data_IF_346492564694
#
_entry.id   IF_346492564694
#
_cell.length_a   1.000
_cell.length_b   1.000
_cell.length_c   1.000
_cell.angle_alpha   90.00
_cell.angle_beta   90.00
_cell.angle_gamma   90.00
#
_symmetry.space_group_name_H-M   'P 1'
#
loop_
_entity.id
_entity.type
_entity.pdbx_description
1 polymer ?
#
# COMPACT_ATOMS: atom_id res chain seq x y z
N UNK A 1 3.92 -7.06 -13.75
CA UNK A 1 4.18 -7.22 -12.22
C UNK A 1 3.40 -6.19 -11.57
N UNK A 2 3.41 -4.87 -11.77
CA UNK A 2 3.67 -3.62 -10.50
C UNK A 2 2.16 -3.56 -9.80
N UNK A 3 1.35 -4.55 -10.11
CA UNK A 3 0.32 -4.86 -8.66
C UNK A 3 0.60 -5.72 -7.62
N UNK A 4 1.17 -6.66 -7.79
CA UNK A 4 1.75 -7.53 -6.70
C UNK A 4 3.23 -7.33 -6.10
N UNK A 5 3.75 -6.14 -6.55
CA UNK A 5 4.71 -5.70 -5.66
C UNK A 5 5.03 -5.25 -4.44
N UNK A 6 4.17 -4.62 -3.81
CA UNK A 6 3.92 -4.23 -2.49
C UNK A 6 3.51 -5.54 -2.02
N UNK A 7 2.39 -6.34 -2.54
CA UNK A 7 2.22 -7.50 -1.45
C UNK A 7 3.36 -8.67 -1.03
N UNK A 8 4.43 -8.42 -2.15
CA UNK A 8 5.79 -9.64 -1.83
C UNK A 8 6.71 -8.81 -0.73
N UNK A 9 6.73 -7.26 -0.92
CA UNK A 9 7.43 -6.76 -0.23
C UNK A 9 6.88 -6.92 1.10
N UNK A 10 5.64 -7.05 1.79
CA UNK A 10 5.17 -6.86 2.85
C UNK A 10 5.26 -8.17 3.58
N UNK A 11 5.50 -9.36 2.69
CA UNK A 11 5.49 -10.95 3.03
C UNK A 11 6.74 -10.94 3.58
N UNK A 12 7.64 -10.48 2.93
CA UNK A 12 9.60 -10.49 3.31
C UNK A 12 10.05 -9.63 4.59
N UNK A 13 8.90 -8.64 4.60
CA UNK A 13 9.13 -7.43 5.97
C UNK A 13 8.27 -8.45 7.09
N UNK A 14 7.47 -8.84 6.96
CA UNK A 14 6.66 -9.96 7.85
C UNK A 14 7.88 -11.18 8.03
N UNK A 15 8.30 -11.68 7.49
CA UNK A 15 9.67 -12.87 7.84
C UNK A 15 10.13 -12.26 8.91
N UNK A 16 11.12 -11.00 8.96
CA UNK A 16 11.33 -10.86 9.60
C UNK A 16 11.05 -9.93 11.12
N UNK A 17 10.01 -9.67 10.72
CA UNK A 17 9.22 -9.05 12.00
C UNK A 17 8.70 -10.62 12.70
N UNK A 18 8.17 -11.67 12.12
CA UNK A 18 7.87 -12.26 13.06
C UNK A 18 8.88 -13.75 13.65
N UNK A 19 10.34 -13.26 13.37
CA UNK A 19 11.34 -13.46 13.98
C UNK A 19 12.04 -13.01 14.53
N UNK A 20 11.70 -11.56 15.37
CA UNK A 20 11.91 -10.84 16.21
C UNK A 20 12.58 -9.69 15.61
N UNK A 21 13.01 -9.50 14.39
CA UNK A 21 13.55 -8.65 13.81
C UNK A 21 12.90 -7.50 13.67
N UNK A 22 13.69 -6.30 12.95
CA UNK A 22 12.89 -4.92 12.45
C UNK A 22 13.47 -4.95 11.19
N UNK A 23 12.68 -4.58 10.24
CA UNK A 23 12.61 -4.34 8.66
C UNK A 23 11.72 -3.08 8.48
N UNK A 24 12.40 -2.52 7.46
CA UNK A 24 11.87 -1.14 6.71
C UNK A 24 11.59 -1.57 4.91
N UNK A 25 10.26 -1.39 4.90
CA UNK A 25 9.78 -1.34 3.50
C UNK A 25 9.30 -0.29 2.60
N UNK A 26 10.24 -0.03 1.78
CA UNK A 26 10.21 1.73 0.85
C UNK A 26 9.15 1.14 -0.56
N UNK A 27 7.85 1.99 -0.93
CA UNK A 27 7.10 1.88 -1.44
C UNK A 27 7.37 3.23 -2.43
N UNK A 28 8.25 2.75 -3.96
CA UNK A 28 8.48 4.12 -4.58
C UNK A 28 7.56 3.61 -6.44
N UNK A 29 6.53 3.94 -6.57
CA UNK A 29 5.20 4.67 -5.75
C UNK A 29 4.30 4.03 -5.71
N UNK A 30 3.46 4.49 -4.68
CA UNK A 30 2.06 3.75 -4.81
C UNK A 30 1.33 4.17 -5.74
N UNK A 31 2.03 5.03 -6.66
CA UNK A 31 0.38 5.55 -7.44
C UNK A 31 0.67 4.76 -8.53
N UNK A 32 1.46 4.30 -9.32
CA UNK A 32 1.94 3.55 -10.51
C UNK A 32 1.45 2.55 -9.74
N UNK A 33 1.44 1.76 -8.96
CA UNK A 33 0.52 0.24 -8.42
C UNK A 33 -0.89 0.74 -8.19
N UNK A 34 -1.55 1.75 -7.86
CA UNK A 34 -3.02 1.73 -8.03
C UNK A 34 -3.34 2.09 -9.81
N UNK A 35 -2.31 2.72 -10.75
CA UNK A 35 -2.40 2.74 -12.27
C UNK A 35 -2.46 1.30 -12.35
N UNK A 36 -1.38 0.59 -12.12
CA UNK A 36 -1.34 -1.10 -12.68
C UNK A 36 -2.81 -1.52 -12.25
N UNK A 37 -3.44 -1.33 -11.40
CA UNK A 37 -4.41 -2.34 -10.62
C UNK A 37 -5.46 -1.34 -11.40
N UNK A 38 -5.84 -0.29 -11.94
CA UNK A 38 -7.02 0.40 -12.16
C UNK A 38 -6.63 -0.30 -14.07
N UNK A 39 -5.72 -0.76 -14.63
CA UNK A 39 -5.95 -1.11 -16.28
C UNK A 39 -6.07 -2.77 -15.69
N UNK A 40 -5.71 -3.22 -14.83
CA UNK A 40 -5.98 -4.48 -14.83
C UNK A 40 -7.67 -4.61 -14.31
N UNK A 41 -8.42 -4.05 -13.71
CA UNK A 41 -10.01 -4.31 -13.42
C UNK A 41 -10.42 -3.34 -14.80
N UNK A 42 -10.00 -2.96 -15.47
CA UNK A 42 -10.72 -1.88 -16.74
C UNK A 42 -10.33 -3.68 -17.69
N UNK A 43 -9.84 -3.50 -17.56
CA UNK A 43 -9.20 -5.22 -19.23
C UNK A 43 -10.24 -6.26 -18.40
N UNK A 44 -10.50 -6.35 -17.22
CA UNK A 44 -11.49 -7.27 -16.41
C UNK A 44 -13.00 -7.04 -16.61
N UNK A 45 -13.08 -5.80 -17.18
CA UNK A 45 -14.75 -5.19 -17.43
C UNK A 45 -15.32 -4.89 -15.93
N UNK A 46 -14.68 -4.53 -14.68
CA UNK A 46 -15.19 -4.12 -13.44
C UNK A 46 -15.44 -2.86 -13.43
N UNK A 47 -16.53 -2.38 -13.08
CA UNK A 47 -17.33 -0.84 -13.06
C UNK A 47 -16.62 -0.32 -12.36
N UNK A 48 -16.04 0.96 -13.01
CA UNK A 48 -15.03 2.18 -12.56
C UNK A 48 -16.24 3.31 -12.04
N UNK A 49 -15.53 3.58 -11.33
CA UNK A 49 -15.98 4.18 -9.95
C UNK A 49 -15.67 6.08 -10.29
N UNK A 50 -14.79 6.32 -9.72
CA UNK A 50 -13.97 7.93 -9.44
C UNK A 50 -12.60 7.73 -10.21
N UNK A 51 -12.42 8.53 -10.97
CA UNK A 51 -10.91 8.66 -12.04
C UNK A 51 -10.85 7.63 -12.72
N UNK A 52 -11.63 6.75 -13.16
CA UNK A 52 -11.76 5.12 -13.61
C UNK A 52 -11.27 4.12 -12.60
N UNK A 53 -11.01 4.55 -11.09
CA UNK A 53 -10.45 3.19 -10.35
C UNK A 53 -11.46 2.92 -10.31
N UNK A 54 -11.86 1.01 -9.24
CA UNK A 54 -12.32 0.41 -9.00
C UNK A 54 -12.60 0.45 -7.78
N UNK A 55 -13.66 -0.05 -6.85
CA UNK A 55 -14.33 0.41 -6.15
C UNK A 55 -13.51 0.32 -4.90
N UNK A 56 -12.42 -0.64 -4.91
CA UNK A 56 -11.98 -1.03 -3.78
C UNK A 56 -10.50 -0.86 -3.85
N UNK A 57 -10.40 0.17 -4.71
CA UNK A 57 -8.95 0.27 -4.39
C UNK A 57 -7.89 1.08 -3.36
N UNK A 58 -9.37 1.63 -2.37
CA UNK A 58 -8.77 1.89 -0.84
C UNK A 58 -8.92 0.60 -0.48
N UNK A 59 -9.01 -0.52 -0.54
CA UNK A 59 -9.14 -1.53 0.09
C UNK A 59 -7.49 -2.18 0.15
N UNK A 60 -7.54 -2.03 -1.43
CA UNK A 60 -5.85 -2.70 -1.89
C UNK A 60 -5.02 -2.01 -0.85
N UNK A 61 -4.86 -0.67 -0.60
CA UNK A 61 -3.66 -0.25 -0.22
C UNK A 61 -3.79 -0.04 1.41
N UNK A 62 -4.74 -0.15 2.01
CA UNK A 62 -5.09 -0.28 3.31
C UNK A 62 -4.92 -1.50 3.49
N UNK A 63 -5.40 -2.57 3.33
CA UNK A 63 -4.61 -4.44 3.57
C UNK A 63 -3.17 -4.43 3.48
N UNK A 64 -1.98 -3.68 2.66
CA UNK A 64 -0.81 -4.16 2.57
C UNK A 64 -0.33 -2.83 3.88
N UNK A 65 -0.64 -1.80 3.96
CA UNK A 65 -0.15 -1.18 4.90
C UNK A 65 -0.19 -1.26 6.51
N UNK A 66 -1.36 -1.58 6.44
CA UNK A 66 -1.77 -1.95 7.95
C UNK A 66 -1.46 -3.47 8.43
N UNK A 67 -0.64 -3.93 7.63
CA UNK A 67 0.36 -5.15 8.13
C UNK A 67 1.88 -4.61 8.59
N UNK A 68 2.10 -2.83 8.30
CA UNK A 68 2.97 -2.70 9.29
C UNK A 68 2.89 -2.36 10.52
N UNK A 69 3.55 -3.53 11.39
CA UNK A 69 3.24 -2.81 12.83
C UNK A 69 4.46 -3.20 13.58
N UNK A 70 4.37 -3.29 14.96
CA UNK A 70 4.92 -3.10 16.29
C UNK A 70 4.46 -3.95 16.58
N UNK A 71 5.21 -5.44 16.94
CA UNK A 71 4.36 -7.06 17.67
C UNK A 71 4.38 -6.56 19.09
N UNK A 72 4.19 -7.22 20.10
CA UNK A 72 4.29 -7.13 21.71
C UNK A 72 5.13 -8.15 21.67
N UNK A 73 5.91 -7.75 22.86
CA UNK A 73 7.03 -8.58 24.05
C UNK A 73 6.55 -9.96 23.69
N UNK A 74 5.57 -10.03 24.25
CA UNK A 74 5.28 -12.10 23.79
C UNK A 74 4.97 -12.46 22.51
N UNK A 75 5.59 -12.05 21.53
CA UNK A 75 5.57 -12.18 20.06
C UNK A 75 6.50 -12.20 19.56
N UNK A 76 8.01 -11.89 20.35
CA UNK A 76 9.47 -11.34 19.94
C UNK A 76 9.61 -10.03 19.48
N UNK A 77 8.75 -8.97 20.04
CA UNK A 77 8.84 -7.75 19.61
C UNK A 77 9.60 -6.82 18.42
N UNK A 78 9.16 -8.27 17.37
CA UNK A 78 9.80 -7.29 15.78
C UNK A 78 8.99 -6.23 15.59
N UNK A 79 9.62 -5.48 14.53
CA UNK A 79 9.05 -4.35 13.98
C UNK A 79 8.90 -4.38 12.45
N UNK A 80 8.26 -3.76 11.57
CA UNK A 80 7.87 -3.34 10.08
C UNK A 80 7.26 -2.29 10.14
N UNK A 81 8.50 -1.34 9.39
CA UNK A 81 8.10 -0.39 9.11
C UNK A 81 7.53 -0.03 7.80
N UNK A 82 6.97 1.14 7.01
CA UNK A 82 6.74 1.16 5.93
C UNK A 82 6.56 2.89 5.83
N UNK A 83 7.60 3.05 4.61
CA UNK A 83 7.77 4.12 3.81
C UNK A 83 7.12 3.94 2.76
N UNK A 84 6.39 4.89 2.03
CA UNK A 84 5.35 4.81 0.86
C UNK A 84 5.50 6.55 -0.12
N UNK A 85 5.76 6.70 -1.10
CA UNK A 85 5.92 7.92 -1.97
C UNK A 85 4.60 8.07 -2.75
N UNK A 86 3.79 8.89 -2.91
CA UNK A 86 2.87 9.59 -3.45
C UNK A 86 2.90 10.35 -4.38
N UNK A 87 2.92 10.46 -5.78
CA UNK A 87 3.15 11.19 -7.11
C UNK A 87 1.74 12.25 -7.06
N UNK A 88 1.86 13.47 -6.38
CA UNK A 88 0.78 14.41 -6.87
C UNK A 88 1.22 14.48 -8.44
N UNK A 89 0.04 15.24 -8.97
CA UNK A 89 -0.12 15.90 -10.26
C UNK A 89 0.06 17.25 -9.94
N UNK A 90 0.71 18.34 -10.06
CA UNK A 90 0.74 19.85 -10.19
C UNK A 90 0.70 20.10 -8.60
N UNK A 91 0.83 19.08 -7.92
CA UNK A 91 0.85 19.58 -6.26
C UNK A 91 -0.70 19.28 -5.93
N UNK A 92 -1.54 18.74 -6.66
CA UNK A 92 -2.80 18.30 -5.72
C UNK A 92 -2.59 17.17 -4.76
N UNK A 93 -2.98 17.60 -3.60
CA UNK A 93 -3.31 16.40 -2.53
C UNK A 93 -4.83 16.09 -2.50
N UNK A 94 -5.65 16.52 -2.97
CA UNK A 94 -7.10 16.38 -2.67
C UNK A 94 -7.28 15.05 -4.48
N UNK A 95 -6.12 14.83 -5.05
CA UNK A 95 -6.22 13.70 -5.86
C UNK A 95 -6.64 12.67 -5.07
N UNK A 96 -7.81 11.58 -6.00
CA UNK A 96 -8.24 10.48 -5.21
C UNK A 96 -7.37 9.67 -4.72
N UNK A 97 -6.43 9.14 -5.42
CA UNK A 97 -4.84 8.59 -3.88
C UNK A 97 -4.61 8.82 -3.48
N UNK A 98 -3.93 10.24 -3.25
CA UNK A 98 -3.26 10.88 -2.26
C UNK A 98 -4.62 10.75 -0.44
N UNK A 99 -5.62 11.16 -1.23
CA UNK A 99 -7.23 11.23 -0.35
C UNK A 99 -7.44 10.19 0.28
N UNK A 100 -7.05 8.74 -0.31
CA UNK A 100 -7.51 7.04 0.28
C UNK A 100 -6.14 7.21 0.88
N UNK A 101 -5.11 7.38 1.10
CA UNK A 101 -4.07 7.02 1.34
C UNK A 101 -3.61 7.47 2.70
N UNK A 102 -3.37 9.31 2.78
CA UNK A 102 -3.24 9.20 3.95
C UNK A 102 -4.17 9.35 4.83
N UNK A 103 -5.57 9.00 4.75
CA UNK A 103 -6.51 8.70 6.30
C UNK A 103 -5.75 7.25 6.65
N UNK A 104 -5.20 6.40 5.95
CA UNK A 104 -4.37 4.68 5.88
C UNK A 104 -3.26 4.87 6.72
N UNK A 105 -2.79 5.94 6.55
CA UNK A 105 -1.18 6.21 6.99
C UNK A 105 -1.04 6.98 8.38
N UNK A 106 -0.41 7.07 9.40
CA UNK A 106 -0.06 8.05 10.59
C UNK A 106 0.46 9.42 10.52
N UNK A 107 0.56 9.86 9.40
CA UNK A 107 1.04 11.51 8.96
C UNK A 107 1.08 11.59 7.97
#
# INVERSE_FOLDING_TARGET
MQFMAPYSGCAMGEYFCDNGMHALIIYDDLSKQAMAYRQMSLLLRQPPIRKAFPGDVFYLHSRFLERASKRSDQIGAGCSIMLHVIKTQAGDVSAYIPTNVIPITYG
#
